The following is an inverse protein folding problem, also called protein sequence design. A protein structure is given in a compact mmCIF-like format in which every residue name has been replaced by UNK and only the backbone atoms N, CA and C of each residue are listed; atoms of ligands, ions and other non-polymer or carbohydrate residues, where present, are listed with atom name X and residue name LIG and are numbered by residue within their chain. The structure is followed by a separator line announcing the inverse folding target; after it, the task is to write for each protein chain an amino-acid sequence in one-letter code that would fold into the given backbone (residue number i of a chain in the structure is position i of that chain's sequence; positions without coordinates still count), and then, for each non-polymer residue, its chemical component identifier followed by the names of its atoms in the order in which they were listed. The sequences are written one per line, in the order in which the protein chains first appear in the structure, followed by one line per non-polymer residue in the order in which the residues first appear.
data_IF_041472908357
#
_entry.id   IF_041472908357
#
_cell.length_a   1.000
_cell.length_b   1.000
_cell.length_c   1.000
_cell.angle_alpha   90.00
_cell.angle_beta   90.00
_cell.angle_gamma   90.00
#
_symmetry.space_group_name_H-M   'P 1'
#
loop_
_entity.id
_entity.type
_entity.pdbx_description
1 polymer ?
#
# COMPACT_ATOMS: atom_id res chain seq x y z
N UNK A 1 21.72 -8.11 -0.33
CA UNK A 1 22.14 -8.67 0.92
C UNK A 1 23.35 -7.54 1.01
N UNK A 2 23.45 -6.65 0.14
CA UNK A 2 24.31 -5.65 0.71
C UNK A 2 23.75 -4.74 1.62
N UNK A 3 22.17 -4.19 1.92
CA UNK A 3 21.62 -3.49 3.20
C UNK A 3 22.02 -4.33 4.34
N UNK A 4 21.89 -5.29 4.50
CA UNK A 4 21.98 -6.16 5.29
C UNK A 4 23.16 -6.26 6.06
N UNK A 5 24.03 -6.47 5.37
CA UNK A 5 25.49 -6.00 5.95
C UNK A 5 25.88 -4.73 6.51
N UNK A 6 25.36 -4.23 5.91
CA UNK A 6 25.28 -1.71 6.20
C UNK A 6 24.52 -1.86 7.58
N UNK A 7 23.56 -2.32 7.91
CA UNK A 7 22.51 -2.67 8.82
C UNK A 7 23.40 -3.29 9.98
N UNK A 8 24.19 -4.24 10.03
CA UNK A 8 24.63 -5.09 10.91
C UNK A 8 26.06 -3.95 11.40
N UNK A 9 26.43 -4.08 10.44
CA UNK A 9 27.77 -2.98 10.71
C UNK A 9 27.55 -2.12 11.83
N UNK A 10 26.39 -1.39 11.42
CA UNK A 10 26.00 0.08 12.37
C UNK A 10 25.27 -0.64 13.24
N UNK A 11 24.58 -1.93 13.89
CA UNK A 11 24.25 -2.08 14.77
C UNK A 11 25.64 -2.63 15.79
N UNK A 12 26.66 -3.41 15.15
CA UNK A 12 27.61 -3.39 15.86
C UNK A 12 28.41 -2.05 16.30
N UNK A 13 28.55 -1.01 15.31
CA UNK A 13 29.16 -0.13 16.13
C UNK A 13 28.44 1.06 17.49
N UNK A 14 27.07 0.79 17.63
CA UNK A 14 26.10 1.09 18.57
C UNK A 14 26.14 0.18 19.57
N UNK A 15 26.88 -0.68 19.61
CA UNK A 15 27.16 -1.66 20.55
C UNK A 15 26.11 -3.15 20.74
N UNK A 16 25.42 -3.69 19.64
CA UNK A 16 24.72 -4.61 19.67
C UNK A 16 25.76 -5.62 19.62
N UNK A 17 25.65 -6.91 20.09
CA UNK A 17 26.33 -8.13 20.09
C UNK A 17 26.41 -9.08 19.34
N UNK A 18 24.86 -9.27 19.11
CA UNK A 18 24.34 -9.99 18.25
C UNK A 18 23.59 -9.44 17.59
N UNK A 19 23.26 -9.56 16.01
CA UNK A 19 22.24 -9.24 15.17
C UNK A 19 22.04 -10.57 14.95
N UNK A 20 20.16 -11.09 14.66
CA UNK A 20 19.65 -12.26 14.08
C UNK A 20 18.76 -11.40 12.60
N UNK A 21 18.93 -12.50 12.10
CA UNK A 21 17.88 -12.12 11.29
C UNK A 21 17.05 -12.87 11.15
N UNK A 22 15.62 -12.38 10.48
CA UNK A 22 14.28 -13.25 10.67
C UNK A 22 13.68 -12.16 9.25
N UNK A 23 13.93 -13.36 7.67
CA UNK A 23 13.25 -12.88 6.69
C UNK A 23 12.28 -13.13 6.99
N UNK A 24 10.88 -12.15 6.22
CA UNK A 24 9.62 -12.08 5.77
C UNK A 24 9.41 -12.91 4.83
N UNK A 25 8.38 -13.91 4.53
CA UNK A 25 7.74 -14.85 3.63
C UNK A 25 6.36 -14.57 3.41
N UNK A 26 5.92 -15.13 2.62
CA UNK A 26 4.58 -14.54 2.27
C UNK A 26 3.07 -14.55 3.42
N UNK A 27 3.56 -15.92 4.66
CA UNK A 27 2.67 -15.63 5.39
C UNK A 27 2.84 -14.56 6.51
N UNK A 28 3.55 -14.00 6.17
CA UNK A 28 3.63 -12.62 7.24
C UNK A 28 3.28 -11.29 6.14
N UNK A 29 3.11 -11.33 4.90
CA UNK A 29 2.31 -10.25 3.92
C UNK A 29 1.45 -10.02 4.48
N UNK A 30 0.59 -8.92 5.20
CA UNK A 30 -0.70 -8.77 5.01
C UNK A 30 -1.04 -7.66 4.63
N UNK A 31 -0.21 -6.44 3.49
CA UNK A 31 -0.80 -5.48 3.10
C UNK A 31 -0.28 -5.55 1.76
N UNK A 32 -0.99 -6.23 0.52
CA UNK A 32 -0.66 -6.01 -0.66
C UNK A 32 -0.60 -4.73 -1.32
N UNK A 33 -0.06 -4.20 -2.19
CA UNK A 33 -0.71 -2.56 -3.03
C UNK A 33 0.23 -3.17 -4.09
N UNK A 34 -0.67 -1.85 -4.76
CA UNK A 34 -0.14 -1.82 -6.31
C UNK A 34 -0.69 -2.31 -7.88
N UNK A 35 -1.89 -3.14 -6.72
CA UNK A 35 -2.90 -3.34 -8.28
C UNK A 35 -3.79 -2.85 -8.48
N UNK A 36 -4.06 -1.86 -7.75
CA UNK A 36 -5.37 -1.16 -8.04
C UNK A 36 -4.73 0.22 -8.54
N UNK A 37 -3.76 0.24 -9.96
CA UNK A 37 -3.44 1.79 -10.09
C UNK A 37 -4.15 2.94 -10.04
N UNK A 38 -4.27 4.11 -9.52
CA UNK A 38 -5.06 4.94 -10.19
C UNK A 38 -4.57 6.27 -11.02
N UNK A 39 -5.33 6.55 -11.54
CA UNK A 39 -5.24 7.75 -12.19
C UNK A 39 -6.15 7.78 -13.50
N UNK A 40 -6.12 8.91 -14.07
CA UNK A 40 -7.22 9.68 -15.22
C UNK A 40 -7.58 8.87 -16.35
N UNK A 41 -5.96 8.25 -16.93
CA UNK A 41 -6.63 7.48 -18.42
C UNK A 41 -6.73 5.71 -18.22
N UNK A 42 -7.79 5.90 -18.49
CA UNK A 42 -7.91 4.05 -18.28
C UNK A 42 -7.14 2.95 -19.06
N UNK A 43 -6.27 3.52 -19.77
CA UNK A 43 -5.34 2.56 -21.00
C UNK A 43 -4.06 2.51 -20.21
N UNK A 44 -3.46 3.16 -18.72
CA UNK A 44 -2.97 3.45 -17.50
C UNK A 44 -3.37 2.73 -16.48
N UNK A 45 -4.47 2.58 -16.02
CA UNK A 45 -4.97 2.74 -14.95
C UNK A 45 -6.21 1.62 -14.72
N UNK A 46 -6.55 0.94 -13.69
CA UNK A 46 -7.52 0.15 -13.53
C UNK A 46 -8.47 1.25 -12.44
N UNK A 47 -8.51 2.02 -12.20
CA UNK A 47 -9.04 3.27 -11.27
C UNK A 47 -8.98 4.82 -11.44
N UNK A 48 -9.77 5.36 -11.05
CA UNK A 48 -9.97 7.11 -10.91
C UNK A 48 -9.65 7.37 -9.54
N UNK A 49 -9.59 8.76 -9.62
CA UNK A 49 -8.84 9.31 -8.51
C UNK A 49 -9.79 9.16 -6.76
N UNK A 50 -10.87 8.62 -7.60
CA UNK A 50 -12.12 8.23 -6.04
C UNK A 50 -12.26 6.91 -6.26
N UNK A 51 -10.88 5.89 -6.55
CA UNK A 51 -10.82 4.38 -6.60
C UNK A 51 -12.33 3.60 -7.60
N UNK A 52 -12.88 4.53 -8.14
CA UNK A 52 -13.78 3.74 -9.08
C UNK A 52 -13.55 3.11 -10.78
N UNK A 53 -13.69 1.92 -10.58
CA UNK A 53 -13.25 1.33 -12.25
C UNK A 53 -13.78 1.86 -13.35
N UNK A 54 -12.54 1.89 -13.99
CA UNK A 54 -12.80 2.48 -15.89
C UNK A 54 -13.74 1.97 -16.31
N UNK A 55 -13.68 0.40 -16.27
CA UNK A 55 -14.35 -0.52 -16.90
C UNK A 55 -15.78 -0.71 -16.38
N UNK A 56 -15.67 -0.46 -15.08
CA UNK A 56 -17.19 -0.80 -14.65
C UNK A 56 -18.27 0.44 -13.65
N UNK A 57 -19.18 1.08 -13.95
CA UNK A 57 -19.94 2.01 -13.69
C UNK A 57 -20.30 2.44 -11.81
N UNK A 58 -20.05 1.01 -11.40
CA UNK A 58 -20.90 1.04 -10.41
C UNK A 58 -19.89 0.13 -9.45
N UNK A 59 -18.92 -0.21 -9.67
CA UNK A 59 -17.53 -0.47 -9.22
C UNK A 59 -16.34 0.50 -8.26
N UNK A 60 -16.19 0.20 -7.00
CA UNK A 60 -15.60 0.84 -6.25
C UNK A 60 -14.48 -0.37 -5.67
N UNK A 61 -13.03 0.09 -5.49
CA UNK A 61 -12.11 -0.92 -4.97
C UNK A 61 -11.47 0.09 -4.10
N UNK A 62 -11.29 -0.15 -2.78
CA UNK A 62 -11.12 0.64 -1.72
C UNK A 62 -10.22 -0.19 -0.68
N UNK A 63 -9.35 -0.41 -1.33
CA UNK A 63 -8.36 -1.35 -0.38
C UNK A 63 -7.20 -1.19 -0.42
N UNK A 64 -5.80 -1.82 0.17
CA UNK A 64 -4.04 -1.62 0.00
C UNK A 64 -3.91 -1.53 -1.16
N UNK A 65 -4.57 -2.14 -2.08
CA UNK A 65 -4.22 -2.35 -3.72
C UNK A 65 -4.14 -0.45 -4.22
N UNK A 66 -4.46 -0.02 -3.87
CA UNK A 66 -4.30 1.75 -5.07
C UNK A 66 -2.90 2.24 -4.44
N UNK A 67 -2.35 1.94 -3.02
CA UNK A 67 -0.67 2.50 -3.31
C UNK A 67 0.14 1.91 -4.44
N UNK A 68 0.92 3.24 -4.40
CA UNK A 68 1.78 3.16 -5.41
C UNK A 68 3.15 2.03 -5.04
N UNK A 69 3.19 2.28 -3.57
CA UNK A 69 4.43 1.29 -3.03
C UNK A 69 3.75 0.65 -1.56
N UNK A 70 4.75 -0.22 -1.27
CA UNK A 70 4.09 -0.30 0.16
C UNK A 70 5.22 0.74 1.66
N UNK A 71 4.51 1.25 2.18
CA UNK A 71 4.65 2.36 3.47
C UNK A 71 5.89 1.32 4.33
N UNK A 72 6.61 2.24 4.93
CA UNK A 72 7.14 1.35 6.05
C UNK A 72 6.35 1.07 7.55
N UNK A 73 5.27 1.85 7.79
CA UNK A 73 4.24 2.12 8.44
C UNK A 73 2.61 0.83 8.19
N UNK A 74 2.69 0.11 8.98
CA UNK A 74 1.14 -0.26 8.85
C UNK A 74 -0.08 0.80 8.08
N UNK A 75 -0.49 0.49 7.12
CA UNK A 75 -1.56 1.66 6.10
C UNK A 75 -3.05 1.87 6.81
N UNK A 76 -3.30 0.60 7.74
CA UNK A 76 -4.51 0.40 7.72
C UNK A 76 -4.97 1.85 7.97
N UNK A 77 -5.12 2.92 8.91
CA UNK A 77 -5.34 4.39 8.76
C UNK A 77 -5.90 5.13 7.76
N UNK A 78 -4.67 4.67 6.85
CA UNK A 78 -4.68 5.59 5.38
C UNK A 78 -5.83 4.68 4.36
N UNK A 79 -5.84 3.35 4.60
CA UNK A 79 -6.87 2.85 3.90
C UNK A 79 -8.39 3.34 4.13
N UNK A 80 -8.83 3.52 5.66
CA UNK A 80 -9.60 4.19 6.06
C UNK A 80 -10.28 5.46 5.96
N UNK A 81 -8.83 6.23 5.89
CA UNK A 81 -9.30 7.65 5.61
C UNK A 81 -9.33 7.74 4.08
N UNK A 82 -8.72 6.98 2.89
CA UNK A 82 -9.33 7.12 1.58
C UNK A 82 -10.73 6.55 1.57
N UNK A 83 -11.34 5.61 2.36
CA UNK A 83 -12.40 5.16 2.41
C UNK A 83 -13.80 5.89 2.30
N UNK A 84 -13.29 7.10 3.64
CA UNK A 84 -14.18 8.27 3.79
C UNK A 84 -13.85 9.50 2.89
N UNK A 85 -13.28 9.44 2.40
CA UNK A 85 -13.19 10.48 1.21
C UNK A 85 -13.70 9.54 0.23
N UNK A 86 -13.74 9.10 -0.37
CA UNK A 86 -14.41 8.25 -1.24
C UNK A 86 -15.90 8.10 -1.55
N UNK A 87 -16.20 7.86 -0.29
CA UNK A 87 -17.70 7.96 0.09
C UNK A 87 -18.15 9.83 0.13
N UNK A 88 -17.65 10.53 0.44
CA UNK A 88 -17.95 11.90 0.83
C UNK A 88 -17.29 12.89 -0.57
N UNK A 89 -16.74 12.54 -1.19
CA UNK A 89 -16.19 13.22 -2.74
C UNK A 89 -16.80 12.57 -4.15
N UNK A 90 -17.40 11.59 -4.00
CA UNK A 90 -17.86 10.42 -5.05
C UNK A 90 -18.81 10.47 -4.91
N UNK A 91 -19.71 10.10 -6.29
CA UNK A 91 -21.16 9.69 -6.09
C UNK A 91 -21.76 8.76 -5.52
N UNK A 92 -20.54 7.63 -4.85
CA UNK A 92 -20.99 6.37 -4.10
C UNK A 92 -22.10 6.41 -3.27
N UNK A 93 -22.26 7.75 -2.54
CA UNK A 93 -23.71 7.97 -1.39
C UNK A 93 -24.41 8.35 -1.86
N UNK A 94 -24.66 8.15 -3.38
CA UNK A 94 -25.78 8.44 -3.84
C UNK A 94 -26.50 7.47 -5.14
N UNK A 95 -25.74 6.31 -5.06
CA UNK A 95 -26.04 4.83 -5.61
C UNK A 95 -26.85 4.20 -4.94
#
# INVERSE_FOLDING_TARGET
MELLKRVKGLLHKIGYIAVFRQPFNIAMNAHQCGTLKAGHDPKTSVVDQYCKSHDHDNLYLIDGGFFPSSAAMNPALTIAAQAIRVVEESDLANV
#
